data_IF_823627933798
#
_entry.id   IF_823627933798
#
_cell.length_a   1.000
_cell.length_b   1.000
_cell.length_c   1.000
_cell.angle_alpha   90.00
_cell.angle_beta   90.00
_cell.angle_gamma   90.00
#
_symmetry.space_group_name_H-M   'P 1'
#
loop_
_entity.id
_entity.type
_entity.pdbx_description
1 polymer ?
#
# COMPACT_ATOMS: atom_id res chain seq x y z
N UNK A 1 -5.48 -9.81 22.42
CA UNK A 1 -4.81 -10.42 21.29
C UNK A 1 -3.22 -10.55 21.10
N UNK A 2 -2.46 -11.73 21.70
CA UNK A 2 -0.70 -11.26 22.09
C UNK A 2 -0.22 -10.67 20.66
N UNK A 3 0.45 -9.45 20.94
CA UNK A 3 1.41 -8.72 19.94
C UNK A 3 2.48 -9.47 19.96
N UNK A 4 2.76 -9.81 18.89
CA UNK A 4 4.03 -10.20 18.56
C UNK A 4 5.05 -9.34 18.70
N UNK A 5 6.62 -9.25 19.47
CA UNK A 5 7.18 -8.10 19.31
C UNK A 5 8.03 -7.92 18.42
N UNK A 6 7.44 -6.97 17.19
CA UNK A 6 8.17 -6.52 15.93
C UNK A 6 7.89 -5.36 15.81
N UNK A 7 9.29 -4.85 14.77
CA UNK A 7 9.18 -3.37 14.28
C UNK A 7 7.85 -3.03 13.29
N UNK A 8 7.18 -3.75 12.22
CA UNK A 8 6.15 -3.46 11.72
C UNK A 8 5.49 -5.06 11.76
N UNK A 9 3.86 -4.53 11.45
CA UNK A 9 3.10 -5.82 11.09
C UNK A 9 3.03 -5.48 9.15
N UNK A 10 2.23 -6.82 8.67
CA UNK A 10 1.84 -6.23 7.23
C UNK A 10 0.40 -7.02 6.85
N UNK A 11 0.02 -6.27 6.12
CA UNK A 11 -0.97 -7.32 5.22
C UNK A 11 -0.40 -7.40 3.82
N UNK A 12 -1.24 -8.01 3.04
CA UNK A 12 -0.41 -8.36 1.49
C UNK A 12 -1.88 -9.18 1.32
N UNK A 13 -2.31 -8.52 -0.51
CA UNK A 13 -3.36 -10.05 -1.15
C UNK A 13 -2.33 -10.94 -1.61
N UNK A 14 -3.18 -12.11 -1.70
CA UNK A 14 -2.35 -13.55 -1.48
C UNK A 14 -1.56 -13.08 -2.90
N UNK A 15 -2.23 -12.59 -3.80
CA UNK A 15 -1.66 -12.83 -5.38
C UNK A 15 -0.18 -11.89 -5.60
N UNK A 16 0.35 -10.89 -4.15
CA UNK A 16 1.51 -10.24 -4.79
C UNK A 16 2.57 -11.56 -4.04
N UNK A 17 3.54 -11.10 -5.10
CA UNK A 17 4.78 -11.28 -4.53
C UNK A 17 6.30 -10.29 -5.19
N UNK A 18 6.83 -10.21 -3.41
CA UNK A 18 7.59 -9.54 -3.01
C UNK A 18 8.88 -9.96 -3.42
N UNK A 19 10.10 -9.10 -3.61
CA UNK A 19 11.41 -9.15 -3.75
C UNK A 19 12.51 -9.18 -2.38
N UNK A 20 13.45 -9.50 -2.62
CA UNK A 20 14.90 -8.72 -1.52
C UNK A 20 13.82 -7.41 -1.45
N UNK A 21 13.58 -6.20 -1.83
CA UNK A 21 13.58 -5.50 -2.06
C UNK A 21 12.43 -4.97 -0.90
N UNK A 22 11.49 -5.45 -0.01
CA UNK A 22 10.56 -5.64 0.82
C UNK A 22 11.59 -5.69 2.16
N UNK A 23 12.15 -6.73 2.21
CA UNK A 23 13.29 -6.57 3.32
C UNK A 23 14.45 -5.44 3.60
N UNK A 24 14.86 -4.91 2.09
CA UNK A 24 15.84 -4.12 2.23
C UNK A 24 15.26 -2.50 2.75
N UNK A 25 13.68 -2.37 2.12
CA UNK A 25 13.17 -0.93 2.61
C UNK A 25 13.18 -1.26 3.59
N UNK A 26 12.55 -2.27 4.32
CA UNK A 26 11.77 -2.17 5.81
C UNK A 26 13.22 -2.09 6.77
N UNK A 27 14.31 -2.62 6.15
CA UNK A 27 15.75 -1.89 7.36
C UNK A 27 16.14 -1.28 7.33
N UNK A 28 16.10 -0.48 5.62
CA UNK A 28 16.60 0.84 5.84
C UNK A 28 15.65 2.00 6.71
N UNK A 29 14.15 1.64 6.69
CA UNK A 29 13.32 2.32 7.36
C UNK A 29 13.55 2.52 8.84
N UNK A 30 14.07 1.19 9.30
CA UNK A 30 14.15 1.06 10.72
C UNK A 30 15.56 1.47 10.90
N UNK A 31 16.20 1.74 10.45
CA UNK A 31 17.64 3.01 10.17
C UNK A 31 17.68 4.41 10.60
N UNK A 32 16.28 4.84 9.60
CA UNK A 32 16.47 5.89 8.94
C UNK A 32 15.74 7.07 10.26
N UNK A 33 16.40 8.19 10.27
CA UNK A 33 16.08 9.07 11.21
C UNK A 33 15.27 9.81 11.02
N UNK A 34 14.70 9.89 9.62
CA UNK A 34 13.45 10.89 8.53
C UNK A 34 12.04 10.08 9.23
N UNK A 35 12.39 8.74 8.96
CA UNK A 35 10.74 7.68 9.51
C UNK A 35 11.15 7.72 11.30
N UNK A 36 10.55 8.98 11.70
CA UNK A 36 10.04 8.66 12.90
C UNK A 36 9.20 7.51 13.49
N UNK A 37 9.16 6.21 13.52
CA UNK A 37 8.16 5.25 14.01
C UNK A 37 7.73 5.45 14.90
N UNK A 38 8.28 6.30 16.15
CA UNK A 38 7.79 6.47 17.07
C UNK A 38 6.07 6.63 17.02
N UNK A 39 5.70 7.22 15.85
CA UNK A 39 4.38 7.75 15.58
C UNK A 39 3.64 6.43 14.82
N UNK A 40 2.23 6.70 14.91
CA UNK A 40 1.55 5.52 13.91
C UNK A 40 2.47 6.04 12.42
N UNK A 41 2.42 4.63 11.95
CA UNK A 41 3.03 4.97 10.69
C UNK A 41 2.27 3.60 9.82
N UNK A 42 2.16 4.11 8.34
CA UNK A 42 1.50 3.02 7.31
C UNK A 42 2.39 3.29 6.05
N UNK A 43 2.99 2.35 5.70
CA UNK A 43 3.73 2.51 4.16
C UNK A 43 2.97 1.28 3.02
N UNK A 44 2.72 1.79 2.15
CA UNK A 44 2.03 1.25 0.98
C UNK A 44 3.15 1.59 -0.51
N UNK A 45 2.14 1.21 -1.72
CA UNK A 45 2.55 1.59 -2.35
C UNK A 45 1.72 0.79 -3.88
N UNK A 46 2.54 1.40 -5.00
CA UNK A 46 1.88 0.53 -6.19
C UNK A 46 2.53 -0.69 -6.39
N UNK A 47 1.35 -1.76 -6.93
CA UNK A 47 1.70 -3.25 -7.48
C UNK A 47 2.24 -2.68 -9.51
N UNK A 48 3.21 -3.48 -9.33
CA UNK A 48 3.41 -4.27 -10.98
C UNK A 48 2.89 -5.00 -11.29
N UNK A 49 1.85 -4.99 -12.50
CA UNK A 49 1.31 -6.08 -13.12
C UNK A 49 2.09 -6.96 -13.98
N UNK A 50 2.11 -8.33 -13.33
CA UNK A 50 2.72 -9.53 -14.69
C UNK A 50 1.78 -10.62 -14.93
N UNK A 51 0.96 -9.93 -16.14
CA UNK A 51 0.54 -11.32 -16.68
C UNK A 51 1.06 -12.60 -16.87
N UNK A 52 -0.07 -13.90 -16.06
CA UNK A 52 0.57 -15.19 -16.41
C UNK A 52 1.73 -15.62 -15.71
N UNK A 53 1.95 -14.91 -14.28
CA UNK A 53 3.71 -15.36 -13.49
C UNK A 53 3.54 -17.42 -13.72
N UNK A 54 4.27 -17.60 -14.28
CA UNK A 54 4.55 -19.32 -14.12
C UNK A 54 5.00 -19.44 -12.40
N UNK A 55 5.18 -21.00 -12.25
CA UNK A 55 5.46 -21.49 -11.15
C UNK A 55 6.91 -21.14 -10.79
N UNK A 56 7.95 -21.12 -11.77
CA UNK A 56 9.25 -20.85 -11.80
C UNK A 56 9.57 -19.61 -11.70
N UNK A 57 8.90 -18.77 -12.59
CA UNK A 57 8.72 -17.57 -12.40
C UNK A 57 8.56 -16.52 -11.09
N UNK A 58 7.89 -17.34 -10.41
CA UNK A 58 7.85 -16.96 -8.78
C UNK A 58 8.35 -17.47 -8.09
N UNK A 59 9.59 -18.46 -7.98
CA UNK A 59 10.05 -19.43 -7.19
C UNK A 59 10.93 -18.27 -6.36
N UNK A 60 11.91 -17.56 -6.80
CA UNK A 60 12.75 -16.69 -6.51
C UNK A 60 13.05 -15.04 -6.40
N UNK A 61 13.60 -15.02 -5.78
CA UNK A 61 13.30 -13.31 -5.62
C UNK A 61 14.21 -12.26 -7.52
N UNK A 62 15.02 -12.93 -7.79
CA UNK A 62 15.75 -12.84 -8.55
C UNK A 62 14.50 -12.67 -10.33
N UNK A 63 13.88 -13.97 -10.08
CA UNK A 63 13.11 -14.06 -11.10
C UNK A 63 11.98 -13.41 -11.00
N UNK A 64 11.42 -13.25 -9.81
CA UNK A 64 10.32 -11.96 -9.96
C UNK A 64 10.57 -10.62 -9.63
N UNK A 65 11.74 -10.10 -10.16
CA UNK A 65 12.98 -9.26 -10.26
C UNK A 65 12.90 -8.66 -11.93
N UNK A 66 13.04 -9.93 -12.38
CA UNK A 66 13.56 -10.10 -14.15
C UNK A 66 12.41 -9.84 -14.53
N UNK A 67 11.40 -10.63 -13.89
CA UNK A 67 9.91 -10.68 -14.97
C UNK A 67 9.25 -9.26 -14.49
N UNK A 68 8.90 -8.70 -13.55
CA UNK A 68 8.56 -7.30 -13.08
C UNK A 68 9.49 -6.21 -13.98
N UNK A 69 10.96 -6.04 -14.40
CA UNK A 69 11.40 -5.42 -15.36
C UNK A 69 10.97 -5.57 -16.79
N UNK A 70 11.22 -7.09 -16.90
CA UNK A 70 10.72 -7.33 -18.79
C UNK A 70 9.33 -7.67 -18.75
N UNK A 71 8.60 -7.63 -18.68
CA UNK A 71 7.16 -7.51 -18.48
C UNK A 71 6.32 -6.72 -17.58
N UNK A 72 7.08 -6.65 -16.66
CA UNK A 72 5.75 -5.94 -15.75
C UNK A 72 5.25 -3.95 -16.48
N UNK A 73 3.63 -3.86 -15.76
CA UNK A 73 3.69 -2.63 -15.87
C UNK A 73 3.45 -2.06 -14.39
N UNK A 74 3.56 -1.12 -14.28
CA UNK A 74 3.49 -0.67 -12.80
C UNK A 74 1.51 -0.04 -13.41
N UNK A 75 0.77 -0.19 -12.33
CA UNK A 75 -0.59 0.02 -12.03
C UNK A 75 -1.20 1.05 -11.56
N UNK A 76 -2.36 1.20 -11.70
CA UNK A 76 -2.52 2.65 -11.12
C UNK A 76 -2.54 2.86 -9.73
N UNK A 77 -1.85 3.93 -9.49
CA UNK A 77 -1.82 4.48 -8.06
C UNK A 77 -3.01 4.40 -7.23
N UNK A 78 -4.44 3.99 -7.45
CA UNK A 78 -5.20 3.83 -6.34
C UNK A 78 -5.69 2.13 -6.21
N UNK A 79 -4.96 1.03 -6.80
CA UNK A 79 -4.59 -0.05 -6.39
C UNK A 79 -3.32 -0.28 -5.27
N UNK A 80 -3.98 -0.31 -4.02
CA UNK A 80 -3.08 -0.87 -3.20
C UNK A 80 -3.06 -2.07 -2.63
N UNK A 81 -2.04 -2.81 -2.70
CA UNK A 81 -2.51 -4.23 -2.63
C UNK A 81 -1.70 -4.69 -0.78
N UNK A 82 -0.65 -3.96 -0.35
CA UNK A 82 -0.48 -4.00 0.80
C UNK A 82 0.00 -2.81 1.87
N UNK A 83 0.10 -3.35 2.65
CA UNK A 83 -0.17 -2.25 3.62
C UNK A 83 0.53 -2.59 5.18
N UNK A 84 1.72 -2.20 5.41
CA UNK A 84 2.52 -2.27 6.32
C UNK A 84 2.44 -0.53 7.56
N UNK A 85 2.45 -1.65 8.63
CA UNK A 85 1.94 -0.89 9.94
C UNK A 85 3.03 -0.87 10.74
N UNK A 86 3.49 -0.06 11.60
CA UNK A 86 3.81 -0.39 12.53
C UNK A 86 3.02 -0.17 14.09
N UNK A 87 3.47 -1.38 14.98
CA UNK A 87 2.70 -1.47 16.61
C UNK A 87 1.96 -0.47 16.55
N UNK A 88 2.40 0.78 16.67
CA UNK A 88 1.78 1.73 17.19
C UNK A 88 0.52 2.31 15.95
N UNK A 89 0.23 1.38 15.16
CA UNK A 89 -0.93 1.67 14.40
C UNK A 89 -2.55 1.37 14.61
N UNK A 90 -3.48 2.75 14.90
CA UNK A 90 -4.72 2.12 15.85
C UNK A 90 -5.51 1.34 14.87
N UNK A 91 -5.66 0.03 14.37
CA UNK A 91 -6.35 -0.74 13.78
C UNK A 91 -7.67 -0.91 14.64
N UNK A 92 -7.80 -0.76 15.35
CA UNK A 92 -8.82 -0.80 16.12
C UNK A 92 -9.81 0.53 15.89
N UNK A 93 -9.82 1.46 15.11
CA UNK A 93 -10.13 2.74 14.74
C UNK A 93 -10.88 2.94 13.25
N UNK A 94 -10.07 1.54 12.57
CA UNK A 94 -10.31 1.44 11.04
C UNK A 94 -11.99 0.47 11.32
N UNK A 95 -12.61 1.30 10.13
CA UNK A 95 -13.71 0.60 10.43
C UNK A 95 -14.12 -0.68 9.70
N UNK A 96 -15.25 -1.74 9.94
CA UNK A 96 -15.35 -2.87 9.76
C UNK A 96 -15.16 -3.47 8.46
N UNK A 97 -14.63 -2.95 7.31
CA UNK A 97 -14.77 -3.30 5.93
C UNK A 97 -14.03 -4.62 5.67
N UNK A 98 -15.17 -5.36 4.84
CA UNK A 98 -14.58 -6.48 3.97
C UNK A 98 -13.55 -6.03 3.01
N UNK A 99 -12.30 -7.18 2.93
CA UNK A 99 -11.03 -7.06 2.28
C UNK A 99 -11.88 -7.77 0.48
N UNK A 100 -11.10 -7.18 -0.33
CA UNK A 100 -11.40 -7.72 -1.38
C UNK A 100 -12.99 -6.75 -1.93
N UNK A 101 -13.53 -5.54 -1.33
CA UNK A 101 -14.43 -4.99 -1.72
C UNK A 101 -13.99 -3.86 -1.83
N UNK A 102 -14.34 -2.69 -2.95
CA UNK A 102 -14.24 -1.40 -3.44
C UNK A 102 -14.19 -0.62 -2.18
N UNK A 103 -13.15 0.44 -2.27
CA UNK A 103 -12.59 1.76 -1.25
C UNK A 103 -12.27 1.22 -0.31
N UNK A 104 -12.13 0.06 0.28
CA UNK A 104 -11.23 -0.08 1.61
C UNK A 104 -9.84 0.29 1.40
N UNK A 105 -9.05 0.15 0.54
CA UNK A 105 -7.91 0.33 -0.14
C UNK A 105 -7.49 1.74 0.31
N UNK A 106 -7.96 2.40 -0.97
CA UNK A 106 -7.70 3.72 -0.54
C UNK A 106 -8.41 4.61 0.34
N UNK A 107 -9.64 4.23 0.67
CA UNK A 107 -10.29 4.63 2.31
C UNK A 107 -9.24 4.87 3.55
N UNK A 108 -8.30 3.39 3.53
CA UNK A 108 -7.62 3.14 4.83
C UNK A 108 -6.11 4.18 4.55
N UNK A 109 -5.43 4.44 3.71
CA UNK A 109 -4.33 5.25 3.19
C UNK A 109 -5.17 6.35 3.72
N UNK A 110 -6.55 6.95 3.39
CA UNK A 110 -6.79 8.92 3.40
C UNK A 110 -7.03 8.65 4.83
N UNK A 111 -7.74 7.57 5.53
CA UNK A 111 -7.79 7.51 7.15
C UNK A 111 -6.47 7.68 8.12
N UNK A 112 -5.55 7.12 7.50
CA UNK A 112 -4.27 7.59 8.05
C UNK A 112 -3.83 8.51 7.85
N UNK A 113 -3.68 9.23 6.84
CA UNK A 113 -3.86 10.81 6.31
C UNK A 113 -4.68 11.56 7.02
N UNK A 114 -6.01 11.30 7.30
CA UNK A 114 -6.53 12.18 8.17
C UNK A 114 -6.30 12.45 9.87
N UNK A 115 -5.91 11.36 10.23
CA UNK A 115 -5.18 11.18 11.87
C UNK A 115 -3.79 11.45 11.93
N UNK A 116 -3.48 12.20 10.97
CA UNK A 116 -1.90 13.03 10.76
C UNK A 116 -0.96 11.77 11.10
N UNK A 117 -1.03 10.57 10.70
CA UNK A 117 -0.51 9.50 10.75
C UNK A 117 1.02 9.18 9.46
N UNK A 118 2.27 8.85 10.22
CA UNK A 118 3.33 8.64 8.60
C UNK A 118 2.55 7.70 8.02
N UNK A 119 2.37 8.82 6.40
CA UNK A 119 2.05 7.67 5.11
C UNK A 119 3.00 7.97 4.42
N UNK A 120 3.79 6.59 4.01
CA UNK A 120 5.04 6.83 3.00
C UNK A 120 4.42 5.66 1.94
N UNK A 121 4.81 6.48 0.57
CA UNK A 121 4.70 5.50 -0.39
C UNK A 121 6.30 5.22 -1.17
N UNK A 122 6.07 3.92 -0.98
CA UNK A 122 7.50 2.80 -0.76
C UNK A 122 7.71 2.37 -2.77
N UNK A 123 6.72 3.11 -3.54
CA UNK A 123 6.46 1.89 -4.67
C UNK A 123 8.21 2.34 -5.36
N UNK A 124 8.95 2.95 -5.31
CA UNK A 124 9.98 2.85 -5.99
C UNK A 124 11.30 2.07 -5.45
N UNK A 125 11.18 1.93 -4.14
CA UNK A 125 12.11 0.71 -3.26
C UNK A 125 11.40 -0.54 -2.81
N UNK A 126 10.33 -0.77 -3.32
CA UNK A 126 9.60 -1.90 -2.68
C UNK A 126 8.89 -2.62 -4.08
N UNK A 127 9.13 -3.65 -4.34
CA UNK A 127 8.74 -4.24 -5.48
C UNK A 127 7.71 -5.33 -5.18
N UNK A 128 6.36 -4.74 -5.78
CA UNK A 128 5.18 -5.62 -5.31
C UNK A 128 5.05 -6.27 -6.85
N UNK A 129 5.20 -7.39 -7.17
CA UNK A 129 4.78 -7.94 -8.60
C UNK A 129 3.24 -8.47 -7.88
N UNK A 130 2.11 -8.34 -8.74
CA UNK A 130 0.88 -8.72 -8.98
C UNK A 130 0.48 -9.82 -9.88
N UNK A 131 0.41 -11.17 -9.63
CA UNK A 131 0.06 -11.91 -10.46
C UNK A 131 -1.32 -12.52 -11.13
N UNK A 132 -1.11 -11.34 -12.70
CA UNK A 132 -2.41 -10.85 -13.49
C UNK A 132 -2.32 -12.42 -14.28
N UNK A 133 -4.01 -12.35 -13.95
CA UNK A 133 -4.90 -13.68 -14.64
C UNK A 133 -5.46 -12.86 -15.74
N UNK A 134 -6.02 -14.06 -17.16
CA UNK A 134 -7.45 -13.87 -17.78
C UNK A 134 -8.55 -13.13 -17.06
N UNK A 135 -8.88 -13.46 -15.66
CA UNK A 135 -9.52 -12.90 -14.74
C UNK A 135 -9.46 -11.19 -14.60
N UNK A 136 -8.08 -10.58 -15.30
CA UNK A 136 -8.39 -9.09 -15.20
C UNK A 136 -7.70 -8.74 -13.71
N UNK A 137 -8.47 -7.38 -13.18
CA UNK A 137 -8.03 -6.78 -12.56
C UNK A 137 -8.74 -6.26 -11.40
N UNK A 138 -9.84 -6.59 -11.44
CA UNK A 138 -11.48 -5.86 -10.86
C UNK A 138 -12.66 -6.64 -11.01
N UNK A 139 -12.15 -7.90 -10.26
CA UNK A 139 -12.49 -8.85 -9.99
C UNK A 139 -13.86 -8.97 -8.71
N UNK A 140 -13.34 -8.06 -7.87
CA UNK A 140 -14.27 -7.40 -7.02
C UNK A 140 -15.14 -6.81 -7.39
N UNK A 141 -15.82 -6.74 -8.38
CA UNK A 141 -16.46 -5.66 -9.20
C UNK A 141 -17.59 -6.48 -9.44
N UNK A 142 -17.55 -8.04 -9.51
CA UNK A 142 -18.41 -8.40 -10.07
C UNK A 142 -19.06 -9.60 -9.60
N UNK A 143 -18.98 -9.11 -7.66
CA UNK A 143 -19.45 -9.20 -6.91
C UNK A 143 -20.80 -9.08 -6.90
N UNK A 144 -21.92 -9.68 -6.03
CA UNK A 144 -23.31 -8.92 -5.44
C UNK A 144 -23.10 -7.75 -4.84
N UNK A 145 -22.09 -8.11 -3.52
CA UNK A 145 -21.97 -7.38 -2.61
C UNK A 145 -21.03 -6.22 -2.40
N UNK A 146 -20.23 -5.83 -3.71
CA UNK A 146 -18.95 -5.16 -4.38
C UNK A 146 -19.23 -4.04 -3.40
N UNK A 147 -20.82 -3.28 -3.28
CA UNK A 147 -20.40 -1.89 -2.67
C UNK A 147 -20.37 -2.30 -1.14
N UNK A 148 -20.45 -2.85 -0.59
CA UNK A 148 -20.68 -2.74 0.87
C UNK A 148 -19.90 -2.10 1.72
N UNK A 149 -18.79 -2.00 1.43
CA UNK A 149 -17.70 -1.06 2.11
C UNK A 149 -17.79 0.15 1.68
N UNK A 150 -18.34 0.48 0.68
CA UNK A 150 -18.69 1.86 0.07
C UNK A 150 -19.90 2.81 1.15
N UNK A 151 -20.96 1.18 1.18
CA UNK A 151 -22.55 1.96 1.75
C UNK A 151 -22.01 1.91 3.45
N UNK A 152 -21.10 1.22 4.10
CA UNK A 152 -20.47 1.27 5.12
C UNK A 152 -19.98 2.13 5.83
N UNK A 153 -19.19 3.11 4.76
CA UNK A 153 -18.36 4.20 4.95
C UNK A 153 -19.21 5.43 4.71
N UNK A 154 -20.04 5.61 3.84
CA UNK A 154 -21.09 6.94 3.49
C UNK A 154 -21.60 6.86 4.46
N UNK A 155 -22.12 5.70 5.36
CA UNK A 155 -22.81 5.75 6.53
C UNK A 155 -21.85 6.42 8.14
N UNK A 156 -20.79 6.03 7.85
CA UNK A 156 -20.07 6.38 8.97
C UNK A 156 -19.44 7.82 8.91
N UNK A 157 -19.15 8.21 7.82
CA UNK A 157 -18.51 9.55 7.76
C UNK A 157 -19.46 10.78 6.47
N UNK A 158 -19.28 11.65 6.61
CA UNK A 158 -20.10 12.68 5.86
C UNK A 158 -19.45 13.13 4.49
N UNK A 159 -17.82 12.78 4.74
CA UNK A 159 -17.24 12.71 3.12
C UNK A 159 -16.34 11.78 3.69
N UNK A 160 -16.20 10.52 2.42
CA UNK A 160 -14.75 10.04 1.99
C UNK A 160 -14.38 10.11 0.71
N UNK A 161 -13.82 10.92 0.75
CA UNK A 161 -12.51 11.19 -0.95
C UNK A 161 -11.49 10.37 -1.18
N UNK A 162 -11.73 9.10 -1.39
CA UNK A 162 -11.10 8.10 -2.00
C UNK A 162 -9.71 8.63 -2.94
N UNK A 163 -10.13 9.60 -3.50
CA UNK A 163 -9.20 10.15 -4.59
C UNK A 163 -7.91 10.99 -3.70
N UNK A 164 -8.05 11.22 -2.31
CA UNK A 164 -7.04 11.77 -1.34
C UNK A 164 -6.55 10.49 -0.71
N UNK A 165 -7.09 9.22 -0.84
CA UNK A 165 -6.54 8.34 -0.25
C UNK A 165 -5.44 7.11 -1.38
N UNK A 166 -4.98 7.71 -2.41
CA UNK A 166 -4.50 7.24 -3.76
C UNK A 166 -3.06 7.71 -3.25
N UNK A 167 -1.58 6.36 -3.81
CA UNK A 167 -0.27 6.43 -3.88
C UNK A 167 0.03 7.87 -4.38
N UNK A 168 -0.54 8.70 -4.87
CA UNK A 168 -0.22 9.94 -5.57
C UNK A 168 -0.45 10.90 -4.99
N UNK A 169 -1.14 11.20 -3.91
CA UNK A 169 -1.62 11.88 -3.04
C UNK A 169 -0.30 11.50 -1.61
N UNK A 170 -0.05 10.72 -1.52
CA UNK A 170 0.99 10.70 -0.53
C UNK A 170 2.49 11.70 -0.18
N UNK A 171 2.81 12.39 0.82
CA UNK A 171 3.38 13.48 0.26
C UNK A 171 4.95 12.61 0.75
N UNK A 172 4.81 11.66 1.62
CA UNK A 172 6.28 10.82 1.97
C UNK A 172 6.47 9.95 0.81
N UNK A 173 7.66 10.03 0.53
CA UNK A 173 8.11 8.62 -0.54
C UNK A 173 9.50 7.97 -0.29
N UNK A 174 9.23 6.93 -0.18
CA UNK A 174 11.07 6.57 -0.42
C UNK A 174 11.70 6.15 -1.87
N UNK A 175 12.90 6.23 -1.86
CA UNK A 175 13.67 6.66 -3.51
C UNK A 175 15.25 6.10 -2.65
N UNK A 176 15.51 5.66 -3.93
CA UNK A 176 17.31 5.18 -4.27
C UNK A 176 18.30 6.75 -4.81
N UNK A 177 18.72 7.34 -4.11
CA UNK A 177 19.56 8.18 -4.44
C UNK A 177 20.92 7.97 -4.82
N UNK A 178 21.36 8.20 -5.92
CA UNK A 178 22.83 7.73 -6.02
C UNK A 178 23.09 6.63 -5.38
N UNK A 179 22.48 5.79 -5.41
CA UNK A 179 22.17 4.17 -4.38
C UNK A 179 21.97 4.08 -2.89
N UNK A 180 22.00 5.57 -2.31
CA UNK A 180 21.72 6.09 -0.85
C UNK A 180 19.77 5.74 -1.27
N UNK A 181 19.51 4.77 0.15
CA UNK A 181 18.06 5.12 0.67
C UNK A 181 17.85 6.28 0.96
N UNK A 182 16.67 7.18 0.49
CA UNK A 182 16.47 8.27 1.11
C UNK A 182 14.56 8.17 1.01
N UNK A 183 14.20 8.64 2.66
CA UNK A 183 12.66 9.13 2.53
C UNK A 183 12.77 10.08 2.23
N UNK A 184 11.94 10.81 0.68
CA UNK A 184 12.00 12.26 0.86
C UNK A 184 10.26 13.06 0.48
N UNK A 185 9.94 13.99 0.89
CA UNK A 185 8.73 14.45 0.78
C UNK A 185 8.64 15.21 -0.67
N UNK A 186 7.30 14.92 -1.01
CA UNK A 186 6.66 15.43 -2.68
C UNK A 186 5.95 16.92 -2.03
N UNK A 187 5.70 17.71 -3.21
CA UNK A 187 4.07 18.92 -2.52
C UNK A 187 3.20 17.66 -3.86
N UNK A 188 2.10 17.51 -3.20
CA UNK A 188 0.89 17.03 -3.71
C UNK A 188 0.06 18.28 -4.07
N UNK A 189 -1.09 17.25 -5.36
CA UNK A 189 -2.15 18.43 -5.94
C UNK A 189 -2.83 19.17 -4.98
N UNK A 190 -3.84 20.33 -5.16
CA UNK A 190 -4.43 20.90 -4.16
C UNK A 190 -5.68 19.57 -4.18
N UNK A 191 -5.98 18.61 -4.91
CA UNK A 191 -7.24 18.06 -4.24
C UNK A 191 -6.51 16.56 -3.71
N UNK A 192 -5.54 16.48 -3.25
CA UNK A 192 -5.14 15.30 -2.27
C UNK A 192 -5.13 16.03 -0.83
N UNK A 193 -5.95 17.44 -0.83
CA UNK A 193 -6.12 17.91 0.35
C UNK A 193 -6.85 17.00 1.54
N UNK A 194 -6.39 16.87 2.83
CA UNK A 194 -7.16 16.23 3.76
C UNK A 194 -8.01 17.16 4.85
N UNK A 195 -9.03 16.80 4.91
CA UNK A 195 -10.09 18.27 5.90
C UNK A 195 -9.27 17.79 7.49
N UNK A 196 -8.63 17.88 7.94
CA UNK A 196 -8.59 17.46 9.39
C UNK A 196 -9.51 18.22 10.36
N UNK A 197 -10.20 17.51 11.21
CA UNK A 197 -11.15 17.42 12.21
C UNK A 197 -10.27 18.23 13.12
#
# INVERSE_FOLDING_TARGET
MDHFNTSFYAFSNGDILFTDTLIRTLAHMIHSTTGNLSKPVLIVGQRTNVENVTFEEGLHWENITRISKRRGKLFGGWAEDYFITTPSYSWNKVAEVVIGRRAYDNWLVYNARKMKYTVIDATDTLVAVHQTTKAGNFEGFSHSNRDYNHNLLAKMYTRTPYHAGVVGCIEMYTQYDLKQFKVKVRKVPAHCSVLYI
#
